data_IF_946703519003
#
_entry.id   IF_946703519003
#
_cell.length_a   1.000
_cell.length_b   1.000
_cell.length_c   1.000
_cell.angle_alpha   90.00
_cell.angle_beta   90.00
_cell.angle_gamma   90.00
#
_symmetry.space_group_name_H-M   'P 1'
#
loop_
_entity.id
_entity.type
_entity.pdbx_description
1 polymer ?
#
# COMPACT_ATOMS: atom_id res chain seq x y z
N UNK A 1 16.45 3.34 26.75
CA UNK A 1 16.26 3.99 25.41
C UNK A 1 15.40 3.30 24.06
N UNK A 2 14.54 4.03 23.49
CA UNK A 2 13.12 3.61 22.64
C UNK A 2 13.98 3.03 21.80
N UNK A 3 13.64 1.67 21.27
CA UNK A 3 14.43 1.26 20.45
C UNK A 3 13.79 1.78 18.85
N UNK A 4 14.75 1.56 17.90
CA UNK A 4 14.78 2.23 16.94
C UNK A 4 14.55 1.11 15.51
N UNK A 5 13.59 1.24 14.79
CA UNK A 5 13.04 0.16 13.71
C UNK A 5 13.82 1.11 12.86
N UNK A 6 14.58 0.50 11.71
CA UNK A 6 15.00 0.88 10.52
C UNK A 6 14.06 0.25 9.16
N UNK A 7 13.42 1.16 8.28
CA UNK A 7 12.62 0.04 7.38
C UNK A 7 12.95 1.23 6.30
N UNK A 8 13.66 0.18 4.98
CA UNK A 8 13.88 -0.06 3.82
C UNK A 8 13.18 0.14 3.12
N UNK A 9 12.42 0.93 2.21
CA UNK A 9 11.40 0.68 1.38
C UNK A 9 11.54 1.78 -0.17
N UNK A 10 11.21 1.36 -1.28
CA UNK A 10 11.19 2.81 -2.50
C UNK A 10 10.07 2.94 -2.89
N UNK A 11 9.22 4.02 -3.41
CA UNK A 11 8.52 4.23 -4.32
C UNK A 11 8.95 5.17 -5.64
N UNK A 12 8.47 5.28 -7.08
CA UNK A 12 8.67 5.65 -7.94
C UNK A 12 7.11 5.44 -8.73
N UNK A 13 6.56 6.76 -9.45
CA UNK A 13 5.51 6.18 -10.45
C UNK A 13 5.41 4.88 -10.78
N UNK A 14 6.64 4.25 -11.50
CA UNK A 14 6.73 3.03 -11.95
C UNK A 14 6.51 1.63 -10.64
N UNK A 15 6.97 1.81 -9.57
CA UNK A 15 6.85 1.21 -8.25
C UNK A 15 5.31 1.53 -7.69
N UNK A 16 4.81 2.52 -7.47
CA UNK A 16 3.40 3.16 -6.62
C UNK A 16 4.28 2.84 -5.38
N UNK A 17 3.14 3.67 -4.53
CA UNK A 17 3.24 4.16 -3.76
C UNK A 17 2.99 3.13 -2.39
N UNK A 18 2.53 2.35 -2.91
CA UNK A 18 1.89 0.67 -1.39
C UNK A 18 2.88 0.38 -0.31
N UNK A 19 4.07 0.21 -1.19
CA UNK A 19 4.97 -0.25 -0.47
C UNK A 19 5.44 0.77 0.71
N UNK A 20 5.51 2.03 0.73
CA UNK A 20 5.88 2.93 1.60
C UNK A 20 4.49 3.34 2.44
N UNK A 21 3.30 3.13 1.79
CA UNK A 21 2.03 3.41 2.79
C UNK A 21 1.99 2.14 3.44
N UNK A 22 2.49 0.83 3.22
CA UNK A 22 2.09 -0.07 4.23
C UNK A 22 3.02 -0.53 5.20
N UNK A 23 4.60 0.22 4.67
CA UNK A 23 5.40 0.50 5.74
C UNK A 23 5.27 1.51 7.13
N UNK A 24 4.35 2.67 6.24
CA UNK A 24 4.36 3.45 7.11
C UNK A 24 2.92 3.33 8.29
N UNK A 25 2.10 2.45 8.00
CA UNK A 25 1.30 1.45 9.43
C UNK A 25 1.62 0.97 9.91
N UNK A 26 2.73 -0.02 9.53
CA UNK A 26 3.91 -0.60 10.49
C UNK A 26 4.86 0.49 11.44
N UNK A 27 5.45 1.33 10.82
CA UNK A 27 6.07 2.52 11.42
C UNK A 27 4.81 3.08 12.52
N UNK A 28 4.08 3.64 12.00
CA UNK A 28 2.59 3.95 13.31
C UNK A 28 2.48 3.18 14.48
N UNK A 29 2.54 1.90 14.12
CA UNK A 29 2.02 1.09 14.75
C UNK A 29 3.34 0.75 15.82
N UNK A 30 4.69 0.88 15.59
CA UNK A 30 6.21 1.26 16.39
C UNK A 30 6.14 2.05 17.19
N UNK A 31 5.37 3.07 16.80
CA UNK A 31 5.81 4.61 17.78
C UNK A 31 4.73 4.76 18.39
N UNK A 32 3.58 3.73 18.60
CA UNK A 32 2.77 3.35 19.27
C UNK A 32 3.01 3.00 20.85
N UNK A 33 3.69 2.22 20.60
CA UNK A 33 4.61 0.85 21.09
C UNK A 33 5.71 2.08 22.18
N UNK A 34 6.05 3.39 21.72
CA UNK A 34 6.91 4.35 21.91
C UNK A 34 8.49 4.01 21.54
N UNK A 35 8.30 3.32 20.42
CA UNK A 35 9.38 3.03 19.47
C UNK A 35 10.18 4.21 18.84
N UNK A 36 11.09 4.63 18.17
CA UNK A 36 11.69 5.07 16.59
C UNK A 36 11.64 5.01 16.08
N UNK A 37 11.46 5.37 14.84
CA UNK A 37 11.78 4.40 13.44
C UNK A 37 12.23 5.79 12.25
N UNK A 38 13.31 4.81 11.58
CA UNK A 38 14.14 5.59 10.45
C UNK A 38 13.89 5.24 9.48
N UNK A 39 13.12 5.77 8.67
CA UNK A 39 12.97 4.86 6.61
C UNK A 39 14.15 5.77 5.92
N UNK A 40 14.54 4.39 5.28
CA UNK A 40 15.73 4.57 4.38
C UNK A 40 15.11 4.18 3.05
N UNK A 41 15.49 5.39 1.89
CA UNK A 41 14.94 5.15 0.70
C UNK A 41 15.83 5.53 -0.28
N UNK A 42 15.91 4.89 -1.48
CA UNK A 42 16.49 5.38 -2.79
C UNK A 42 15.29 6.55 -3.14
N UNK A 43 14.52 5.88 -3.83
CA UNK A 43 13.61 6.61 -4.71
C UNK A 43 12.62 6.63 -3.71
N UNK A 44 12.14 8.20 -3.44
CA UNK A 44 10.84 8.47 -2.98
C UNK A 44 10.69 9.70 -3.32
N UNK A 45 9.31 10.22 -3.75
CA UNK A 45 8.83 11.33 -4.05
C UNK A 45 8.75 12.72 -2.91
N UNK A 46 9.05 13.44 -3.38
CA UNK A 46 9.19 14.48 -1.87
C UNK A 46 7.14 14.80 -1.41
N UNK A 47 6.01 14.91 -1.87
CA UNK A 47 4.91 14.02 -1.39
C UNK A 47 4.42 12.89 -0.46
N UNK A 48 5.45 11.87 -0.45
CA UNK A 48 5.68 10.92 -0.02
C UNK A 48 6.57 11.07 1.50
N UNK A 49 7.75 12.14 0.82
CA UNK A 49 8.79 12.07 2.61
C UNK A 49 8.20 13.34 2.97
N UNK A 50 7.60 14.01 2.51
CA UNK A 50 6.34 14.90 3.38
C UNK A 50 5.42 14.11 4.26
N UNK A 51 5.11 13.26 3.99
CA UNK A 51 3.62 12.68 5.02
C UNK A 51 4.70 10.99 5.93
N UNK A 52 5.67 10.67 5.46
CA UNK A 52 6.97 10.44 6.46
C UNK A 52 6.79 11.15 7.84
N UNK A 53 7.43 12.94 7.42
CA UNK A 53 8.08 13.68 8.41
C UNK A 53 6.91 13.93 8.88
N UNK A 54 5.73 14.01 8.70
CA UNK A 54 4.60 14.79 9.02
C UNK A 54 4.03 13.81 10.21
N UNK A 55 4.49 12.53 10.60
CA UNK A 55 4.74 11.49 11.25
C UNK A 55 5.39 11.50 12.14
N UNK A 56 6.68 12.53 11.96
CA UNK A 56 7.78 12.25 12.95
C UNK A 56 8.91 11.51 12.69
N UNK A 57 8.74 10.62 11.57
CA UNK A 57 9.62 9.59 11.02
C UNK A 57 10.57 10.07 9.82
N UNK A 58 12.15 10.15 10.39
CA UNK A 58 13.16 10.52 9.63
C UNK A 58 13.29 9.90 8.75
N UNK A 59 13.83 10.69 7.61
CA UNK A 59 13.96 9.99 6.71
C UNK A 59 15.47 9.89 5.92
N UNK A 60 16.49 8.82 6.01
CA UNK A 60 17.60 9.17 4.89
C UNK A 60 17.60 8.09 3.46
N UNK A 61 18.36 9.19 3.30
CA UNK A 61 18.62 9.03 1.47
C UNK A 61 19.58 7.72 1.37
N UNK A 62 19.25 6.69 0.51
CA UNK A 62 20.74 5.62 0.28
C UNK A 62 21.02 6.23 -1.30
N UNK A 63 22.38 6.38 -1.31
CA UNK A 63 22.89 6.85 -2.69
C UNK A 63 23.23 5.54 -3.69
N UNK A 64 22.74 4.26 -3.69
CA UNK A 64 23.17 3.31 -4.21
C UNK A 64 22.21 2.95 -5.22
N UNK A 65 22.41 1.87 -6.09
CA UNK A 65 21.10 1.24 -6.97
C UNK A 65 20.45 0.64 -6.34
N UNK A 66 19.38 0.45 -6.42
CA UNK A 66 18.11 -0.42 -5.47
C UNK A 66 18.36 -1.79 -5.01
N UNK A 67 18.71 -2.79 -4.61
CA UNK A 67 18.89 -3.91 -4.11
C UNK A 67 20.04 -4.18 -5.21
N UNK A 68 20.89 -3.57 -4.92
CA UNK A 68 22.20 -3.74 -5.60
C UNK A 68 23.27 -4.38 -3.85
N UNK A 69 24.28 -4.76 -3.89
CA UNK A 69 25.21 -5.26 -3.08
C UNK A 69 25.78 -3.66 -2.11
N UNK A 70 25.92 -2.74 -3.10
CA UNK A 70 25.96 -1.09 -2.34
C UNK A 70 24.91 -1.19 -1.56
N UNK A 71 23.75 -0.91 -2.22
CA UNK A 71 22.85 -0.61 -1.24
C UNK A 71 22.29 -0.87 0.41
N UNK A 72 22.43 -2.71 0.03
CA UNK A 72 22.69 -3.64 0.84
C UNK A 72 23.50 -3.52 2.07
N UNK A 73 24.82 -2.89 1.70
CA UNK A 73 25.87 -2.29 2.67
C UNK A 73 25.72 -0.98 3.44
N UNK A 74 25.09 0.19 2.45
CA UNK A 74 24.62 1.34 2.92
C UNK A 74 23.55 1.39 4.08
N UNK A 75 23.05 0.51 3.66
CA UNK A 75 21.34 0.29 4.44
C UNK A 75 21.66 -0.74 5.86
N UNK A 76 23.10 -1.55 5.75
CA UNK A 76 23.15 -2.46 7.37
C UNK A 76 24.31 -1.11 8.08
N UNK A 77 25.12 -0.62 6.96
CA UNK A 77 25.78 0.28 8.06
C UNK A 77 24.63 1.05 9.16
N UNK A 78 23.94 2.15 8.19
CA UNK A 78 23.19 2.59 8.87
C UNK A 78 22.15 2.11 9.90
N UNK A 79 21.92 0.78 9.90
CA UNK A 79 20.96 -0.31 11.00
C UNK A 79 22.07 -0.09 11.63
N UNK A 80 23.15 0.02 11.72
CA UNK A 80 24.53 -0.57 12.89
C UNK A 80 24.39 0.81 13.38
N UNK A 81 24.19 1.79 12.93
CA UNK A 81 25.09 3.25 13.38
C UNK A 81 23.63 3.29 14.23
N UNK A 82 22.62 3.34 13.94
CA UNK A 82 20.80 3.66 14.70
C UNK A 82 20.98 2.52 15.63
N UNK A 83 21.68 1.29 16.04
CA UNK A 83 21.98 -0.13 16.70
C UNK A 83 20.11 -0.37 16.76
N UNK A 84 19.49 -0.26 15.61
CA UNK A 84 18.10 -0.78 15.26
C UNK A 84 17.93 -2.38 15.54
N UNK A 85 17.47 -3.23 16.18
CA UNK A 85 16.73 -4.67 16.49
C UNK A 85 16.42 -4.93 15.64
N UNK A 86 15.67 -4.09 13.89
CA UNK A 86 15.22 -4.64 13.21
C UNK A 86 14.98 -3.74 12.44
N UNK A 87 15.32 -4.72 11.24
CA UNK A 87 15.29 -4.15 9.90
C UNK A 87 14.19 -4.77 8.57
N UNK A 88 13.50 -4.02 8.31
CA UNK A 88 12.27 -4.00 7.45
C UNK A 88 12.39 -3.78 6.15
N UNK A 89 12.36 -5.03 4.97
CA UNK A 89 12.83 -4.25 3.74
C UNK A 89 11.27 -4.54 2.88
N UNK A 90 10.71 -3.84 2.04
CA UNK A 90 9.90 -3.73 1.25
C UNK A 90 9.82 -3.37 -0.02
N UNK A 91 10.36 -4.22 -0.97
CA UNK A 91 10.11 -4.25 -2.24
C UNK A 91 10.59 -5.43 -3.36
N UNK A 92 10.20 -5.63 -4.67
CA UNK A 92 10.70 -6.76 -5.28
C UNK A 92 11.62 -6.50 -5.78
N UNK A 93 12.37 -5.92 -5.43
CA UNK A 93 14.46 -6.27 -5.64
C UNK A 93 15.25 -6.70 -4.66
N UNK A 94 14.64 -6.82 -3.31
CA UNK A 94 15.15 -7.20 -2.03
C UNK A 94 15.06 -8.68 -2.39
N UNK A 95 16.18 -9.58 -3.35
CA UNK A 95 16.07 -10.50 -3.56
C UNK A 95 16.88 -11.27 -2.65
N UNK A 96 17.10 -12.73 -2.78
CA UNK A 96 17.95 -13.48 -1.56
C UNK A 96 19.43 -12.87 -1.61
N UNK A 97 20.25 -12.39 -2.31
CA UNK A 97 21.38 -12.12 -2.57
C UNK A 97 21.33 -10.95 -1.45
N UNK A 98 20.59 -10.09 -1.64
CA UNK A 98 20.27 -8.84 -0.70
C UNK A 98 20.49 -8.76 0.80
N UNK A 99 19.15 -9.89 0.81
CA UNK A 99 18.35 -10.32 2.16
C UNK A 99 19.76 -11.67 2.61
N UNK A 100 20.40 -12.41 2.25
CA UNK A 100 21.60 -12.97 3.14
C UNK A 100 22.57 -11.90 2.97
N UNK A 101 23.20 -11.12 2.44
CA UNK A 101 23.78 -9.74 2.78
C UNK A 101 23.58 -8.92 4.14
N UNK A 102 22.23 -8.44 3.86
CA UNK A 102 22.18 -8.07 5.22
C UNK A 102 21.79 -9.30 6.95
N UNK A 103 21.65 -10.34 6.13
CA UNK A 103 21.53 -11.47 7.65
C UNK A 103 23.03 -11.56 8.00
N UNK A 104 24.55 -11.51 7.31
CA UNK A 104 25.42 -12.13 7.38
C UNK A 104 26.30 -10.59 8.39
N UNK A 105 25.58 -10.00 8.47
CA UNK A 105 26.19 -8.57 9.09
C UNK A 105 25.34 -9.17 10.72
N UNK A 106 24.39 -9.45 11.12
CA UNK A 106 23.91 -10.00 12.52
C UNK A 106 22.08 -9.52 12.78
N UNK A 107 21.66 -8.41 11.40
CA UNK A 107 20.63 -8.37 11.24
C UNK A 107 19.64 -9.11 11.62
N UNK A 108 18.33 -8.96 12.69
CA UNK A 108 16.93 -8.95 12.63
C UNK A 108 16.27 -8.69 11.40
N UNK A 109 15.53 -9.23 10.86
CA UNK A 109 15.20 -9.01 9.40
C UNK A 109 13.60 -9.72 9.01
N UNK A 110 13.13 -8.33 8.99
CA UNK A 110 11.60 -8.59 8.80
C UNK A 110 11.62 -8.63 6.83
N UNK A 111 11.01 -9.19 6.31
CA UNK A 111 10.69 -9.13 4.52
C UNK A 111 9.06 -8.66 4.25
N UNK A 112 8.36 -7.89 3.97
CA UNK A 112 6.89 -8.05 3.33
C UNK A 112 7.18 -8.29 1.56
N UNK A 113 6.51 -8.95 2.14
CA UNK A 113 6.17 -9.56 0.62
C UNK A 113 4.68 -9.97 -0.24
N UNK A 114 4.47 -10.01 -1.01
CA UNK A 114 3.00 -10.35 -1.49
C UNK A 114 3.12 -11.60 -2.53
N UNK A 115 4.02 -12.30 -3.49
CA UNK A 115 3.68 -13.27 -3.94
C UNK A 115 4.59 -14.45 -3.63
N UNK A 116 5.56 -14.59 -2.86
CA UNK A 116 6.92 -15.43 -2.90
C UNK A 116 7.83 -14.87 -4.24
N UNK A 117 8.24 -13.83 -4.29
CA UNK A 117 8.96 -13.86 -5.22
C UNK A 117 10.75 -13.85 -5.07
N UNK A 118 11.11 -14.01 -3.54
CA UNK A 118 12.51 -14.47 -3.79
C UNK A 118 12.79 -16.24 -3.88
N UNK A 119 13.90 -16.89 -4.33
CA UNK A 119 14.22 -17.72 -4.41
C UNK A 119 14.25 -18.33 -3.27
N UNK A 120 14.78 -17.78 -2.41
CA UNK A 120 15.10 -17.99 -0.93
C UNK A 120 14.87 -17.22 0.26
N UNK A 121 14.04 -17.15 1.14
CA UNK A 121 13.90 -15.91 2.14
C UNK A 121 14.89 -16.60 3.41
N UNK A 122 15.86 -15.25 3.53
CA UNK A 122 16.70 -15.94 4.85
C UNK A 122 16.51 -14.87 5.81
N UNK A 123 15.19 -14.04 5.70
CA UNK A 123 14.80 -13.50 6.75
C UNK A 123 14.30 -14.22 8.38
N UNK A 124 14.12 -13.52 9.21
CA UNK A 124 13.84 -14.32 10.22
C UNK A 124 12.10 -14.14 10.48
N UNK A 125 11.49 -13.51 9.87
CA UNK A 125 10.38 -12.87 9.99
C UNK A 125 9.86 -12.79 8.13
N UNK A 126 8.73 -13.21 7.59
CA UNK A 126 8.56 -12.68 6.24
C UNK A 126 6.90 -11.96 6.64
N UNK A 127 6.63 -11.41 6.10
CA UNK A 127 4.86 -10.61 6.48
C UNK A 127 4.27 -10.64 4.96
N UNK A 128 3.02 -11.32 5.21
CA UNK A 128 2.53 -11.94 3.78
C UNK A 128 0.94 -10.95 4.01
N UNK A 129 0.57 -9.92 4.07
CA UNK A 129 -0.81 -9.85 4.16
C UNK A 129 -1.96 -9.80 3.69
N UNK A 130 -1.84 -10.75 2.33
CA UNK A 130 -2.79 -10.63 1.55
C UNK A 130 -3.73 -11.73 1.77
N UNK A 131 -5.32 -12.01 1.61
CA UNK A 131 -5.88 -13.35 2.03
C UNK A 131 -5.49 -14.21 0.84
N UNK A 132 -4.69 -14.82 0.07
CA UNK A 132 -4.33 -15.70 -0.82
C UNK A 132 -3.22 -15.95 0.09
N UNK A 133 -2.68 -15.44 0.78
CA UNK A 133 -1.39 -15.55 1.35
C UNK A 133 -1.34 -17.16 2.08
N UNK A 134 -0.12 -17.97 1.71
CA UNK A 134 -0.56 -19.32 2.07
C UNK A 134 1.28 -19.60 2.09
N UNK A 135 1.74 -20.81 3.03
CA UNK A 135 2.55 -21.47 3.30
C UNK A 135 3.26 -22.28 2.11
N UNK A 136 2.70 -22.32 1.07
CA UNK A 136 2.91 -22.59 -0.59
C UNK A 136 3.63 -21.42 -1.07
N UNK A 137 3.59 -20.42 -1.09
CA UNK A 137 3.92 -19.78 -1.56
C UNK A 137 5.67 -19.14 -1.34
N UNK A 138 5.97 -19.80 0.07
CA UNK A 138 7.46 -19.37 0.37
C UNK A 138 7.96 -20.77 0.61
N UNK A 139 8.20 -21.91 -0.40
CA UNK A 139 8.78 -22.98 0.19
C UNK A 139 10.31 -23.03 0.16
N UNK A 140 11.26 -22.41 0.30
CA UNK A 140 12.28 -22.12 0.37
C UNK A 140 12.69 -21.16 1.63
N UNK A 141 12.99 -21.20 2.90
CA UNK A 141 13.03 -20.05 3.85
C UNK A 141 14.12 -20.39 4.64
N UNK A 142 14.65 -19.81 5.39
CA UNK A 142 15.75 -20.63 6.75
C UNK A 142 14.57 -21.30 7.93
N UNK A 143 15.61 -22.59 8.11
CA UNK A 143 14.56 -23.06 9.67
C UNK A 143 13.79 -22.30 10.75
N UNK A 144 14.13 -20.84 10.72
CA UNK A 144 13.66 -20.35 11.95
C UNK A 144 12.74 -19.19 11.54
N UNK A 145 12.77 -19.11 9.97
CA UNK A 145 11.71 -18.09 9.45
C UNK A 145 10.21 -18.13 9.88
N UNK A 146 10.01 -17.13 10.68
CA UNK A 146 8.27 -16.87 10.98
C UNK A 146 7.92 -16.59 10.01
N UNK A 147 6.73 -16.73 9.33
CA UNK A 147 5.28 -16.79 8.16
C UNK A 147 4.20 -15.60 8.83
N UNK A 148 3.98 -14.52 8.78
CA UNK A 148 3.20 -14.09 8.67
C UNK A 148 1.98 -13.94 8.07
N UNK A 149 1.04 -14.72 7.88
CA UNK A 149 0.61 -14.46 6.59
C UNK A 149 -1.09 -14.90 6.61
N UNK A 150 -1.70 -13.79 6.03
CA UNK A 150 -3.27 -13.71 6.01
C UNK A 150 -3.77 -12.19 6.33
N UNK A 151 -5.09 -11.93 6.59
CA UNK A 151 -5.03 -10.83 6.59
C UNK A 151 -5.06 -10.38 8.11
N UNK A 152 -4.92 -11.13 9.16
CA UNK A 152 -4.64 -11.39 10.37
C UNK A 152 -3.11 -10.34 10.57
N UNK A 153 -3.12 -10.21 9.36
CA UNK A 153 -1.22 -9.08 9.67
C UNK A 153 -1.71 -7.96 8.97
N UNK A 154 -2.75 -7.62 8.03
CA UNK A 154 -2.74 -6.48 7.68
C UNK A 154 -2.43 -5.27 8.17
N UNK A 155 -1.77 -4.65 7.37
CA UNK A 155 -1.15 -3.53 7.77
C UNK A 155 -1.90 -2.40 7.64
N UNK A 156 -2.39 -2.04 8.71
CA UNK A 156 -3.68 -1.11 8.68
C UNK A 156 -2.93 0.44 9.42
N UNK A 157 -3.43 1.40 8.56
CA UNK A 157 -2.96 2.98 8.90
C UNK A 157 -3.70 3.61 10.73
N UNK A 158 -2.97 4.35 11.05
CA UNK A 158 -3.35 4.25 12.24
C UNK A 158 -4.76 4.97 11.91
N UNK A 159 -4.92 6.24 11.06
CA UNK A 159 -5.91 6.79 10.48
C UNK A 159 -7.42 6.02 10.54
N UNK A 160 -7.12 4.50 10.13
CA UNK A 160 -8.33 3.34 10.35
C UNK A 160 -8.68 3.01 11.45
N UNK A 161 -8.01 3.31 12.77
CA UNK A 161 -7.65 2.57 13.99
C UNK A 161 -9.17 2.98 14.97
N UNK A 162 -9.45 4.32 14.64
CA UNK A 162 -10.79 4.82 15.49
C UNK A 162 -12.46 3.82 14.47
N UNK A 163 -11.55 3.32 13.61
CA UNK A 163 -13.29 2.67 12.61
C UNK A 163 -13.13 1.50 12.77
N UNK A 164 -12.35 0.73 13.28
CA UNK A 164 -12.64 -0.59 13.85
C UNK A 164 -14.04 -1.15 14.13
N UNK A 165 -14.31 -0.32 15.31
CA UNK A 165 -15.85 -0.98 15.44
C UNK A 165 -17.13 -0.08 14.57
N UNK A 166 -16.57 0.43 13.67
CA UNK A 166 -17.50 1.29 12.96
C UNK A 166 -18.40 0.13 11.99
N UNK A 167 -19.83 0.32 12.57
CA UNK A 167 -19.97 -0.69 11.17
C UNK A 167 -21.40 0.38 9.78
N UNK A 168 -20.59 0.06 9.16
CA UNK A 168 -21.00 0.22 7.82
C UNK A 168 -22.63 0.30 7.35
N UNK A 169 -23.54 1.28 7.17
CA UNK A 169 -24.79 1.43 6.84
C UNK A 169 -24.58 1.31 5.14
N UNK A 170 -25.41 0.12 4.83
CA UNK A 170 -25.58 -0.41 3.49
C UNK A 170 -26.66 0.30 2.61
N UNK A 171 -26.51 0.94 1.98
CA UNK A 171 -27.73 1.74 1.20
C UNK A 171 -28.70 1.08 0.02
N UNK A 172 -29.65 0.93 0.15
CA UNK A 172 -30.69 0.48 -0.82
C UNK A 172 -30.58 0.70 -2.43
N UNK A 173 -30.05 1.83 -2.26
CA UNK A 173 -29.28 2.56 -3.90
C UNK A 173 -27.98 3.10 -3.67
N UNK A 174 -26.81 2.96 -4.29
CA UNK A 174 -25.77 3.18 -4.01
C UNK A 174 -25.52 4.18 -5.10
N UNK A 175 -25.39 5.56 -4.53
CA UNK A 175 -25.24 6.60 -4.94
C UNK A 175 -24.11 7.86 -4.93
N UNK A 176 -22.89 7.41 -3.73
CA UNK A 176 -22.00 7.85 -3.33
C UNK A 176 -20.85 6.98 -3.93
N UNK A 177 -19.93 7.14 -5.04
CA UNK A 177 -18.99 6.51 -5.35
C UNK A 177 -17.22 7.26 -5.32
N UNK A 178 -17.06 6.40 -4.67
CA UNK A 178 -15.04 7.16 -4.26
C UNK A 178 -14.55 5.62 -5.39
N UNK A 179 -13.33 7.05 -6.36
CA UNK A 179 -12.80 6.54 -7.19
C UNK A 179 -11.17 6.65 -6.85
N UNK A 180 -10.44 5.46 -6.58
CA UNK A 180 -9.35 5.70 -6.40
C UNK A 180 -8.02 4.44 -6.67
N UNK A 181 -7.48 4.21 -7.72
CA UNK A 181 -6.81 3.93 -8.67
C UNK A 181 -5.54 3.96 -8.56
N UNK A 182 -5.21 4.59 -7.14
CA UNK A 182 -3.77 4.43 -6.60
C UNK A 182 -3.12 5.31 -6.68
N UNK A 183 -1.70 5.58 -6.45
CA UNK A 183 -0.62 6.88 -6.55
C UNK A 183 -0.29 7.53 -7.91
N UNK A 184 -0.20 6.88 -8.90
CA UNK A 184 0.20 6.85 -10.04
C UNK A 184 -0.90 6.66 -11.57
N UNK A 185 -1.31 5.75 -11.20
CA UNK A 185 -2.49 5.43 -12.58
C UNK A 185 -1.93 5.48 -13.90
N UNK A 186 -0.88 4.70 -14.39
CA UNK A 186 -0.29 4.81 -15.35
C UNK A 186 -1.00 4.82 -16.97
N UNK A 187 -2.10 4.57 -16.43
CA UNK A 187 -2.64 4.39 -17.72
C UNK A 187 -4.11 4.77 -18.43
N UNK A 188 -4.29 5.85 -17.29
CA UNK A 188 -5.27 6.72 -16.99
C UNK A 188 -6.54 6.38 -16.96
N UNK A 189 -6.79 5.57 -16.35
CA UNK A 189 -7.23 4.30 -15.81
C UNK A 189 -8.78 4.72 -15.17
N UNK A 190 -8.06 5.70 -14.33
CA UNK A 190 -9.60 6.70 -13.47
C UNK A 190 -9.99 7.54 -14.73
N UNK A 191 -10.00 8.11 -15.80
CA UNK A 191 -10.28 8.79 -16.90
C UNK A 191 -11.62 7.92 -17.62
N UNK A 192 -10.92 6.61 -17.69
CA UNK A 192 -11.93 5.16 -18.14
C UNK A 192 -12.82 4.96 -17.83
N UNK A 193 -12.64 5.13 -15.89
CA UNK A 193 -13.47 4.54 -15.02
C UNK A 193 -14.73 6.21 -14.92
N UNK A 194 -14.41 7.33 -14.83
CA UNK A 194 -15.13 7.88 -15.14
C UNK A 194 -15.99 8.52 -15.94
N UNK A 195 -15.63 7.60 -17.59
CA UNK A 195 -16.72 7.59 -18.93
C UNK A 195 -17.71 6.52 -18.50
N UNK A 196 -16.82 5.27 -17.77
CA UNK A 196 -18.19 4.07 -17.55
C UNK A 196 -19.09 4.60 -16.42
N UNK A 197 -18.74 5.30 -15.70
CA UNK A 197 -19.94 5.80 -14.74
C UNK A 197 -20.65 6.57 -15.75
N UNK A 198 -20.37 7.44 -16.49
CA UNK A 198 -21.47 8.08 -17.63
C UNK A 198 -22.34 7.52 -18.68
N UNK A 199 -22.31 5.43 -18.40
CA UNK A 199 -22.82 5.30 -18.66
C UNK A 199 -24.70 4.90 -18.01
N UNK A 200 -24.17 5.12 -16.71
CA UNK A 200 -24.97 4.64 -15.58
C UNK A 200 -26.06 5.73 -15.62
N UNK A 201 -27.17 5.84 -16.04
CA UNK A 201 -28.36 6.86 -16.85
C UNK A 201 -29.66 6.14 -15.74
N UNK A 202 -29.65 5.02 -15.05
CA UNK A 202 -31.27 5.43 -14.03
C UNK A 202 -31.11 6.10 -12.71
N UNK A 203 -29.80 6.88 -12.09
CA UNK A 203 -29.57 7.51 -10.91
C UNK A 203 -28.18 8.54 -11.36
N UNK A 204 -28.32 9.63 -10.59
CA UNK A 204 -27.35 10.53 -10.37
C UNK A 204 -26.30 10.17 -9.39
N UNK A 205 -25.22 10.17 -9.62
CA UNK A 205 -24.19 9.72 -8.71
C UNK A 205 -23.11 11.15 -8.22
N UNK A 206 -23.05 11.06 -7.12
CA UNK A 206 -22.04 11.90 -6.53
C UNK A 206 -21.02 11.29 -6.43
N UNK A 207 -19.75 11.81 -7.02
CA UNK A 207 -18.70 10.61 -7.33
C UNK A 207 -17.22 11.63 -6.66
N UNK A 208 -16.67 10.84 -5.92
CA UNK A 208 -15.31 11.61 -5.49
C UNK A 208 -13.85 10.85 -6.11
N UNK A 209 -13.34 11.31 -7.19
CA UNK A 209 -11.90 10.87 -7.10
C UNK A 209 -10.68 11.45 -6.89
N UNK A 210 -10.39 10.13 -6.50
CA UNK A 210 -8.62 10.41 -5.48
C UNK A 210 -7.93 10.61 -6.59
N UNK A 211 -6.92 11.25 -6.65
CA UNK A 211 -5.80 11.19 -8.04
C UNK A 211 -4.66 11.19 -6.89
N UNK A 212 -3.46 10.49 -6.83
CA UNK A 212 -2.24 10.28 -6.58
C UNK A 212 -1.49 11.63 -6.97
N UNK A 213 -0.17 12.08 -6.04
CA UNK A 213 0.36 13.16 -6.35
C UNK A 213 1.13 13.13 -7.78
N UNK A 214 1.22 11.30 -8.10
CA UNK A 214 2.47 11.37 -9.14
C UNK A 214 1.48 10.98 -10.36
N UNK A 215 0.26 11.38 -10.43
CA UNK A 215 -0.58 11.05 -11.47
C UNK A 215 -0.03 12.10 -12.72
N UNK A 216 0.76 11.51 -14.10
CA UNK A 216 0.74 12.44 -14.95
C UNK A 216 -0.89 13.21 -15.81
N UNK A 217 -1.63 12.52 -15.19
CA UNK A 217 -2.90 12.73 -16.39
C UNK A 217 -3.89 13.52 -15.40
N UNK A 218 -3.28 14.36 -14.79
CA UNK A 218 -4.39 15.05 -13.63
C UNK A 218 -5.31 16.04 -14.49
N UNK A 219 -4.87 16.99 -15.60
CA UNK A 219 -5.83 18.12 -16.63
C UNK A 219 -6.43 17.38 -17.07
N UNK A 220 -6.08 15.73 -17.77
CA UNK A 220 -6.95 15.08 -19.00
C UNK A 220 -8.48 14.47 -17.97
N UNK A 221 -7.93 14.25 -16.81
CA UNK A 221 -8.76 13.26 -15.76
C UNK A 221 -9.71 14.80 -15.44
N UNK A 222 -9.48 16.06 -15.45
CA UNK A 222 -10.05 17.31 -14.95
C UNK A 222 -11.27 17.70 -16.28
N UNK A 223 -10.51 17.05 -17.45
CA UNK A 223 -11.31 17.90 -18.57
C UNK A 223 -12.56 16.82 -18.87
N UNK A 224 -12.21 15.08 -17.96
CA UNK A 224 -12.93 14.34 -18.26
C UNK A 224 -14.45 14.37 -17.30
N UNK A 225 -14.22 14.77 -16.17
CA UNK A 225 -14.86 15.24 -15.16
C UNK A 225 -16.08 16.28 -15.76
N UNK A 226 -15.42 17.39 -16.04
CA UNK A 226 -16.33 18.57 -16.64
C UNK A 226 -17.35 17.97 -18.40
N UNK A 227 -16.91 17.24 -18.10
CA UNK A 227 -17.41 17.03 -19.43
C UNK A 227 -19.04 15.68 -18.52
N UNK A 228 -18.56 14.97 -17.91
CA UNK A 228 -19.34 14.03 -17.13
C UNK A 228 -21.13 14.89 -16.64
N UNK A 229 -21.97 14.12 -16.54
CA UNK A 229 -23.25 13.95 -16.31
C UNK A 229 -23.47 14.32 -14.66
N UNK A 230 -22.60 13.33 -14.47
CA UNK A 230 -22.54 13.07 -12.47
C UNK A 230 -21.58 14.13 -11.92
N UNK A 231 -22.49 14.65 -10.56
CA UNK A 231 -21.21 15.29 -9.67
C UNK A 231 -19.97 15.14 -9.25
N UNK A 232 -19.20 15.31 -10.61
CA UNK A 232 -17.47 14.53 -9.34
C UNK A 232 -16.84 15.51 -9.26
N UNK A 233 -15.85 15.95 -8.04
CA UNK A 233 -15.22 16.24 -6.96
C UNK A 233 -13.60 15.50 -7.24
N UNK A 234 -12.77 16.12 -8.20
CA UNK A 234 -11.49 15.52 -7.71
C UNK A 234 -10.62 16.23 -6.34
N UNK A 235 -9.95 15.02 -5.90
CA UNK A 235 -9.29 15.27 -5.08
C UNK A 235 -7.87 15.31 -4.78
N UNK A 236 -6.89 15.76 -4.61
CA UNK A 236 -5.54 15.10 -4.39
C UNK A 236 -4.83 15.01 -2.88
N UNK A 237 -4.18 14.24 -2.73
CA UNK A 237 -3.24 14.12 -1.56
C UNK A 237 -4.18 14.26 0.06
N UNK A 238 -5.00 12.88 -0.33
CA UNK A 238 -6.04 13.60 1.01
C UNK A 238 -5.68 12.60 2.06
N UNK A 239 -5.91 12.81 3.09
CA UNK A 239 -5.57 12.57 4.67
C UNK A 239 -6.50 11.76 5.15
N UNK A 240 -7.79 12.35 4.94
CA UNK A 240 -8.94 12.03 4.94
C UNK A 240 -9.89 10.29 4.17
N UNK A 241 -9.06 9.47 4.52
CA UNK A 241 -9.20 8.52 3.49
C UNK A 241 -10.60 7.64 4.25
N UNK A 242 -10.06 7.59 5.29
CA UNK A 242 -11.28 6.91 6.06
C UNK A 242 -12.53 7.55 5.77
N UNK A 243 -12.62 8.70 6.59
CA UNK A 243 -14.22 9.38 6.01
C UNK A 243 -14.63 9.07 5.05
N UNK A 244 -13.96 9.09 4.07
CA UNK A 244 -14.30 9.58 1.93
C UNK A 244 -14.56 7.66 2.16
N UNK A 245 -14.15 6.62 2.82
CA UNK A 245 -14.48 5.56 2.96
C UNK A 245 -15.91 5.01 3.10
N UNK A 246 -16.13 5.90 4.34
CA UNK A 246 -17.29 5.62 5.14
C UNK A 246 -18.45 6.49 4.42
N UNK A 247 -17.73 7.38 3.79
CA UNK A 247 -19.12 8.62 3.04
C UNK A 247 -19.52 7.85 1.99
N UNK A 248 -18.59 7.01 1.09
CA UNK A 248 -19.28 6.08 -0.03
C UNK A 248 -19.90 4.97 0.49
N UNK A 249 -20.96 4.76 -0.92
CA UNK A 249 -21.74 3.74 -1.01
C UNK A 249 -21.09 2.65 -1.33
N UNK A 250 -20.18 2.96 -2.40
CA UNK A 250 -19.44 1.87 -3.31
C UNK A 250 -17.90 2.56 -3.61
N UNK A 251 -17.12 1.65 -3.93
CA UNK A 251 -15.50 2.16 -3.95
C UNK A 251 -15.08 1.42 -5.35
N UNK A 252 -14.40 1.91 -6.10
CA UNK A 252 -14.05 1.37 -7.35
C UNK A 252 -12.54 1.87 -7.40
N UNK A 253 -11.61 0.90 -6.83
CA UNK A 253 -9.85 0.73 -6.36
C UNK A 253 -8.91 0.25 -7.64
N UNK A 254 -7.84 0.28 -7.28
CA UNK A 254 -7.30 -0.53 -7.72
C UNK A 254 -6.72 -2.04 -6.51
N UNK A 255 -6.42 -2.93 -7.30
CA UNK A 255 -5.78 -3.88 -6.81
C UNK A 255 -5.40 -4.52 -5.24
N UNK A 256 -4.44 -2.95 -4.71
CA UNK A 256 -3.59 -2.71 -3.68
C UNK A 256 -4.05 -2.43 -2.48
N UNK A 257 -3.14 -2.09 -1.59
CA UNK A 257 -3.15 -2.28 -0.16
C UNK A 257 -4.70 -1.32 0.44
N UNK A 258 -5.22 -0.67 -0.28
CA UNK A 258 -6.14 0.34 -0.20
C UNK A 258 -7.57 -0.78 0.18
N UNK A 259 -7.41 -1.94 -1.05
CA UNK A 259 -8.63 -3.34 -0.67
C UNK A 259 -8.46 -3.36 0.85
N UNK A 260 -7.14 -3.61 2.04
CA UNK A 260 -7.41 -3.87 2.76
C UNK A 260 -8.23 -2.68 4.06
N UNK A 261 -7.84 -1.28 3.63
CA UNK A 261 -8.68 -0.49 4.12
C UNK A 261 -10.17 -0.18 4.28
N UNK A 262 -10.56 -0.95 3.05
CA UNK A 262 -11.91 -0.89 2.37
C UNK A 262 -12.09 -2.55 3.42
N UNK A 263 -12.05 -3.00 3.62
CA UNK A 263 -12.19 -4.56 4.38
C UNK A 263 -12.47 -4.06 5.54
N UNK A 264 -11.50 -3.45 6.31
CA UNK A 264 -11.58 -3.06 7.61
C UNK A 264 -12.52 -2.25 7.61
N UNK A 265 -13.14 -1.09 6.88
CA UNK A 265 -14.04 -0.14 6.84
C UNK A 265 -15.41 -0.94 6.49
N UNK A 266 -15.55 -2.12 6.54
CA UNK A 266 -17.00 -2.95 6.58
C UNK A 266 -17.64 -3.11 5.32
N UNK A 267 -16.84 -2.69 4.23
CA UNK A 267 -17.02 -3.03 2.98
C UNK A 267 -17.46 -4.67 2.62
N UNK A 268 -18.35 -5.31 2.02
CA UNK A 268 -18.60 -6.93 1.61
C UNK A 268 -17.48 -7.46 0.85
N UNK A 269 -17.22 -8.40 0.62
CA UNK A 269 -16.80 -8.90 -0.35
C UNK A 269 -17.35 -10.58 -0.62
N UNK A 270 -17.95 -10.56 -1.44
CA UNK A 270 -18.53 -11.93 -2.08
C UNK A 270 -19.72 -12.01 -1.98
N UNK A 271 -20.30 -12.21 -3.37
CA UNK A 271 -21.52 -13.07 -3.62
C UNK A 271 -22.94 -12.28 -3.94
N UNK A 272 -22.95 -11.63 -2.64
CA UNK A 272 -24.74 -11.18 -2.64
C UNK A 272 -24.59 -9.46 -2.98
N UNK A 273 -23.85 -8.98 -2.57
CA UNK A 273 -23.44 -7.58 -2.66
C UNK A 273 -22.10 -7.15 -3.16
N UNK A 274 -21.84 -6.53 -4.31
CA UNK A 274 -20.40 -5.91 -4.46
C UNK A 274 -19.93 -4.41 -4.54
N UNK A 275 -19.69 -4.07 -3.30
CA UNK A 275 -19.37 -2.32 -3.34
C UNK A 275 -17.74 -2.23 -3.37
N UNK A 276 -17.18 -3.14 -3.63
CA UNK A 276 -15.90 -3.17 -4.10
C UNK A 276 -15.58 -3.58 -5.31
N UNK A 277 -14.98 -2.89 -6.44
CA UNK A 277 -14.98 -3.01 -7.89
C UNK A 277 -13.49 -2.50 -7.55
N UNK A 278 -13.00 -4.02 -8.07
CA UNK A 278 -11.58 -3.87 -8.14
C UNK A 278 -10.91 -3.69 -9.55
N UNK A 279 -10.26 -3.23 -10.10
CA UNK A 279 -9.69 -3.13 -10.85
C UNK A 279 -8.42 -3.74 -11.20
N UNK A 280 -8.44 -5.25 -11.29
CA UNK A 280 -7.33 -5.88 -11.54
C UNK A 280 -6.78 -5.93 -12.81
N UNK A 281 -5.42 -5.74 -13.43
CA UNK A 281 -5.25 -6.09 -14.94
C UNK A 281 -5.85 -6.91 -15.41
N UNK A 282 -6.39 -6.87 -17.01
CA UNK A 282 -7.28 -7.49 -17.14
C UNK A 282 -6.24 -9.16 -17.96
N UNK A 283 -5.07 -9.45 -17.61
CA UNK A 283 -4.62 -10.67 -17.92
C UNK A 283 -5.12 -11.33 -17.07
N UNK A 284 -5.74 -11.16 -15.81
CA UNK A 284 -5.74 -12.17 -14.82
C UNK A 284 -7.53 -12.80 -14.92
N UNK A 285 -8.24 -12.78 -15.93
CA UNK A 285 -9.49 -13.11 -15.93
C UNK A 285 -9.58 -14.12 -16.86
N UNK A 286 -8.34 -15.31 -16.76
CA UNK A 286 -8.55 -16.03 -17.30
C UNK A 286 -9.45 -17.48 -16.71
N UNK A 287 -11.15 -17.84 -16.85
CA UNK A 287 -11.34 -19.04 -16.56
C UNK A 287 -12.50 -18.71 -15.33
N UNK A 288 -13.69 -18.39 -15.24
CA UNK A 288 -14.67 -18.61 -14.73
C UNK A 288 -15.92 -18.87 -15.50
N UNK A 289 -15.89 -19.83 -16.63
CA UNK A 289 -16.75 -20.20 -17.29
C UNK A 289 -16.16 -21.47 -18.03
#
# INVERSE_FOLDING_TARGET
MSATLLIRADASPQIGTGHVMRCLALAQAWQEQGGKVVFASVLISPGLAERLRTEGIELHSIAQVPGSAADAHETTALAQELRAPWLVVDNYHFDDNYQQLLKQRGLRLLAIDDYGHATHYHADMVLNQNIYASVDLYPQCNPNTKLLLGCDYALLRREFWPWRDWQRPIAATARRVLVTLGGADPHNTTARVVQALDLIAAVDLEVVVLIGASNPYLSAIEATVRASRHQIVVRQNVSDMPELMAWADVAITAAGSTCWELLAMGYPHGSQHLPIISCRRATDWRGAN
#
